data_IF_048041218182
#
_entry.id   IF_048041218182
#
_cell.length_a   1.000
_cell.length_b   1.000
_cell.length_c   1.000
_cell.angle_alpha   90.00
_cell.angle_beta   90.00
_cell.angle_gamma   90.00
#
_symmetry.space_group_name_H-M   'P 1'
#
loop_
_entity.id
_entity.type
_entity.pdbx_description
1 polymer ?
#
# COMPACT_ATOMS: atom_id res chain seq x y z
N UNK A 1 5.48 17.17 5.22
CA UNK A 1 4.04 16.41 5.01
C UNK A 1 4.20 15.87 6.16
N UNK A 2 3.02 15.61 7.01
CA UNK A 2 3.00 14.79 7.79
C UNK A 2 2.84 13.20 7.20
N UNK A 3 3.95 12.20 7.30
CA UNK A 3 3.68 10.67 7.58
C UNK A 3 2.32 10.47 8.12
N UNK A 4 1.87 9.82 7.92
CA UNK A 4 0.36 9.22 8.57
C UNK A 4 0.86 7.78 9.50
N UNK A 5 2.16 7.49 8.97
CA UNK A 5 3.16 6.17 9.77
C UNK A 5 3.69 7.06 11.19
N UNK A 6 3.62 8.51 11.55
CA UNK A 6 4.15 9.16 12.71
C UNK A 6 2.77 9.18 13.41
N UNK A 7 1.44 9.12 12.86
CA UNK A 7 0.70 9.40 13.83
C UNK A 7 0.38 7.99 15.20
N UNK A 8 0.23 8.86 16.13
CA UNK A 8 -0.22 7.42 16.96
C UNK A 8 -1.40 6.32 16.61
N UNK A 9 -1.12 5.21 16.75
CA UNK A 9 -1.85 3.57 15.87
C UNK A 9 -3.45 4.11 16.25
N UNK A 10 -4.14 4.18 17.36
CA UNK A 10 -5.58 4.64 17.44
C UNK A 10 -5.81 6.01 16.26
N UNK A 11 -4.82 7.21 16.38
CA UNK A 11 -5.53 8.41 15.16
C UNK A 11 -5.37 8.23 13.85
N UNK A 12 -4.13 6.94 13.66
CA UNK A 12 -4.31 6.55 11.95
C UNK A 12 -5.43 5.58 12.14
N UNK A 13 -5.57 4.97 12.90
CA UNK A 13 -6.86 3.27 12.72
C UNK A 13 -8.39 4.70 12.77
N UNK A 14 -8.55 5.43 13.42
CA UNK A 14 -9.81 6.73 13.31
C UNK A 14 -9.69 7.19 11.91
N UNK A 15 -8.68 7.65 11.65
CA UNK A 15 -8.83 8.15 9.80
C UNK A 15 -8.76 7.01 8.51
N UNK A 16 -8.04 6.27 8.77
CA UNK A 16 -8.37 4.97 7.80
C UNK A 16 -9.17 3.90 7.62
N UNK A 17 -9.92 3.76 8.65
CA UNK A 17 -11.25 2.54 9.17
C UNK A 17 -12.41 3.38 8.09
N UNK A 18 -12.87 4.24 8.33
CA UNK A 18 -14.29 4.77 7.54
C UNK A 18 -13.99 4.88 6.10
N UNK A 19 -12.61 4.83 5.62
CA UNK A 19 -12.64 4.77 4.31
C UNK A 19 -12.35 3.06 4.02
N UNK A 20 -11.67 2.24 4.49
CA UNK A 20 -11.52 0.68 4.77
C UNK A 20 -13.40 0.34 4.48
N UNK A 21 -13.93 0.78 5.67
CA UNK A 21 -15.39 0.18 5.20
C UNK A 21 -16.01 0.80 4.13
N UNK A 22 -15.71 2.03 3.50
CA UNK A 22 -16.33 2.73 2.41
C UNK A 22 -16.39 1.72 1.35
N UNK A 23 -14.48 1.60 1.16
CA UNK A 23 -14.07 0.87 0.07
C UNK A 23 -14.46 -0.88 0.16
N UNK A 24 -14.76 -1.78 1.49
CA UNK A 24 -15.16 -3.29 1.17
C UNK A 24 -16.65 -3.20 1.06
N UNK A 25 -17.29 -2.15 0.67
CA UNK A 25 -19.05 -1.76 0.45
C UNK A 25 -19.09 -1.85 -0.99
N UNK A 26 -18.01 -0.53 -1.54
CA UNK A 26 -18.19 0.19 -2.85
C UNK A 26 -18.38 -1.16 -3.51
N UNK A 27 -17.75 -2.21 -3.96
CA UNK A 27 -17.45 -3.06 -4.79
C UNK A 27 -16.33 -2.66 -5.55
N UNK A 28 -16.13 -2.81 -7.19
CA UNK A 28 -15.36 -2.58 -7.58
C UNK A 28 -15.51 -1.41 -8.46
N UNK A 29 -16.42 -0.16 -7.61
CA UNK A 29 -16.09 1.31 -8.45
C UNK A 29 -14.70 1.36 -8.78
N UNK A 30 -14.54 2.55 -9.75
CA UNK A 30 -13.37 2.88 -10.37
C UNK A 30 -13.86 4.78 -10.02
N UNK A 31 -12.66 5.35 -10.03
CA UNK A 31 -12.34 6.71 -9.95
C UNK A 31 -13.36 7.77 -9.16
N UNK A 32 -13.33 7.99 -8.13
CA UNK A 32 -14.40 8.32 -7.27
C UNK A 32 -14.11 9.20 -6.38
N UNK A 33 -14.95 10.28 -5.55
CA UNK A 33 -14.25 11.17 -4.33
C UNK A 33 -15.24 10.71 -3.22
N UNK A 34 -14.69 10.12 -2.71
CA UNK A 34 -15.59 10.18 -0.91
C UNK A 34 -14.65 10.46 0.54
N UNK A 35 -15.50 11.29 1.45
CA UNK A 35 -15.28 11.39 1.99
C UNK A 35 -13.80 12.49 2.30
N UNK A 36 -13.52 13.53 1.36
CA UNK A 36 -12.75 14.24 1.22
C UNK A 36 -11.02 13.18 0.41
N UNK A 37 -11.71 12.20 -0.14
CA UNK A 37 -10.29 11.57 -0.52
C UNK A 37 -10.85 11.18 -1.81
N UNK A 38 -9.72 10.84 -2.97
CA UNK A 38 -10.06 10.57 -4.51
C UNK A 38 -9.78 9.12 -4.32
N UNK A 39 -9.81 8.59 -4.95
CA UNK A 39 -9.81 6.93 -5.14
C UNK A 39 -10.28 6.60 -6.11
N UNK A 40 -8.71 6.07 -6.50
CA UNK A 40 -8.55 5.35 -8.31
C UNK A 40 -8.12 3.66 -7.53
N UNK A 41 -8.89 3.27 -9.03
CA UNK A 41 -8.50 1.90 -8.75
C UNK A 41 -7.37 1.45 -9.67
N UNK A 42 -6.16 0.93 -8.96
CA UNK A 42 -5.14 0.61 -9.99
C UNK A 42 -5.12 -0.71 -10.72
N UNK A 43 -4.75 -1.21 -12.07
CA UNK A 43 -5.02 -2.30 -12.63
C UNK A 43 -3.62 -2.89 -12.73
N UNK A 44 -3.74 -4.14 -13.85
CA UNK A 44 -2.30 -4.57 -13.50
C UNK A 44 -2.12 -5.71 -12.46
N UNK A 45 -2.77 -6.29 -11.61
CA UNK A 45 -2.99 -7.20 -10.86
C UNK A 45 -3.67 -7.88 -11.21
N UNK A 46 -3.16 -9.79 -11.45
CA UNK A 46 -4.08 -10.70 -11.26
C UNK A 46 -4.81 -10.76 -10.05
N UNK A 47 -4.39 -10.73 -8.66
CA UNK A 47 -4.98 -11.12 -7.73
C UNK A 47 -5.40 -10.54 -6.54
N UNK A 48 -5.36 -9.39 -6.64
CA UNK A 48 -5.72 -7.99 -5.43
C UNK A 48 -6.60 -6.95 -5.96
N UNK A 49 -7.45 -6.07 -5.27
CA UNK A 49 -8.43 -5.13 -5.45
C UNK A 49 -7.31 -4.22 -5.14
N UNK A 50 -6.16 -3.13 -5.62
CA UNK A 50 -5.53 -2.09 -5.68
C UNK A 50 -6.11 -0.81 -5.70
N UNK A 51 -5.76 0.15 -4.80
CA UNK A 51 -6.11 1.54 -4.58
C UNK A 51 -5.51 2.42 -4.45
N UNK A 52 -5.05 3.54 -5.34
CA UNK A 52 -4.14 4.45 -4.75
C UNK A 52 -5.33 5.62 -4.18
N UNK A 53 -5.25 6.11 -3.13
CA UNK A 53 -6.22 7.23 -2.24
C UNK A 53 -5.63 8.12 -1.47
N UNK A 54 -6.23 9.32 -2.64
CA UNK A 54 -4.98 10.59 -1.99
C UNK A 54 -5.91 11.82 -1.06
N UNK A 55 -5.49 12.27 -0.54
CA UNK A 55 -6.30 13.62 -0.28
C UNK A 55 -4.92 14.55 0.22
N UNK A 56 -5.68 15.71 0.28
CA UNK A 56 -4.64 16.95 0.52
C UNK A 56 -3.37 16.48 1.59
N UNK A 57 -3.41 15.89 2.34
CA UNK A 57 -2.32 15.37 3.57
C UNK A 57 -1.92 14.13 3.14
N UNK A 58 -2.05 12.91 2.60
CA UNK A 58 -2.13 12.04 2.05
C UNK A 58 -2.08 11.30 0.70
N UNK A 59 -1.15 10.42 1.00
CA UNK A 59 -0.98 9.43 -0.50
C UNK A 59 -0.80 7.83 -0.25
N UNK A 60 -1.53 7.16 -0.48
CA UNK A 60 -2.08 5.83 0.25
C UNK A 60 -1.95 5.00 -0.97
N UNK A 61 -1.21 3.43 -0.58
CA UNK A 61 -2.23 2.79 -1.32
C UNK A 61 -2.73 1.44 -0.27
N UNK A 62 -3.84 1.23 -0.80
CA UNK A 62 -4.93 0.00 -0.20
C UNK A 62 -5.36 -1.04 -1.05
N UNK A 63 -4.28 -2.03 -0.50
CA UNK A 63 -4.79 -3.42 -1.22
C UNK A 63 -5.25 -4.65 -0.30
N UNK A 64 -6.57 -4.88 -0.89
CA UNK A 64 -7.14 -6.08 -0.79
C UNK A 64 -6.57 -7.39 -1.26
N UNK A 65 -6.69 -8.09 -0.01
CA UNK A 65 -5.85 -9.71 -0.97
C UNK A 65 -6.56 -10.50 -0.83
N UNK A 66 -6.49 -11.79 -1.27
CA UNK A 66 -7.26 -13.22 -1.33
C UNK A 66 -7.14 -13.62 0.01
N UNK A 67 -7.68 -14.11 0.72
CA UNK A 67 -8.03 -14.78 1.94
C UNK A 67 -7.30 -16.16 1.60
N UNK A 68 -6.00 -16.63 1.77
CA UNK A 68 -6.02 -17.82 1.50
C UNK A 68 -4.69 -18.19 2.73
N UNK A 69 -4.23 -19.54 3.00
CA UNK A 69 -3.30 -20.16 3.63
C UNK A 69 -1.82 -19.36 3.72
N UNK A 70 -1.58 -18.96 3.04
CA UNK A 70 -0.44 -17.98 2.58
C UNK A 70 0.04 -16.92 3.34
N UNK A 71 -1.30 -16.23 4.05
CA UNK A 71 -1.85 -15.20 4.87
C UNK A 71 -0.34 -14.15 3.66
N UNK A 72 -1.10 -13.56 2.34
CA UNK A 72 -0.24 -12.86 1.67
C UNK A 72 -0.05 -11.42 2.07
N UNK A 73 -1.05 -10.73 2.54
CA UNK A 73 -0.97 -9.59 3.38
C UNK A 73 -0.58 -9.39 4.35
N UNK A 74 -0.42 -10.63 5.34
CA UNK A 74 0.45 -10.18 6.37
C UNK A 74 1.97 -10.48 5.62
N UNK A 75 2.12 -11.40 5.13
CA UNK A 75 3.57 -11.47 4.63
C UNK A 75 4.45 -9.99 3.91
N UNK A 76 3.33 -9.31 3.18
CA UNK A 76 3.78 -8.03 2.48
C UNK A 76 3.71 -7.20 3.51
N UNK A 77 2.99 -6.69 4.66
CA UNK A 77 2.90 -6.04 5.55
C UNK A 77 4.59 -6.35 6.37
N UNK A 78 4.56 -7.45 6.94
CA UNK A 78 6.19 -7.88 7.87
C UNK A 78 7.07 -7.61 6.68
N UNK A 79 7.09 -7.88 5.61
CA UNK A 79 8.16 -7.16 4.93
C UNK A 79 8.56 -5.51 4.87
N UNK A 80 7.40 -5.16 4.71
CA UNK A 80 7.73 -3.83 4.73
C UNK A 80 7.96 -3.12 5.65
N UNK A 81 7.54 -3.81 7.18
CA UNK A 81 7.90 -3.26 8.24
C UNK A 81 9.60 -3.54 8.65
N UNK A 82 9.99 -4.57 8.80
CA UNK A 82 11.49 -4.76 8.04
C UNK A 82 12.41 -3.62 7.30
N UNK A 83 11.97 -3.65 6.21
CA UNK A 83 12.37 -2.58 5.16
C UNK A 83 12.11 -0.94 5.98
N UNK A 84 11.19 -0.68 7.08
CA UNK A 84 11.39 0.61 7.52
C UNK A 84 12.31 0.33 8.70
N UNK A 85 12.27 -0.41 9.28
CA UNK A 85 13.12 -1.03 10.64
C UNK A 85 14.77 -0.79 10.43
N UNK A 86 15.03 -0.84 9.05
CA UNK A 86 16.47 -1.36 8.65
C UNK A 86 16.58 0.57 8.29
N UNK A 87 15.58 1.55 7.78
CA UNK A 87 15.90 2.61 7.21
C UNK A 87 15.97 2.61 5.96
N UNK A 88 15.66 1.73 4.83
CA UNK A 88 15.62 1.71 3.51
C UNK A 88 14.65 2.82 2.89
N UNK A 89 14.92 3.60 2.38
CA UNK A 89 13.86 4.62 1.49
C UNK A 89 13.39 3.87 -0.01
N UNK A 90 13.66 2.57 -0.34
CA UNK A 90 13.35 1.58 -0.97
C UNK A 90 12.10 1.13 -0.81
N UNK A 91 10.99 1.42 -0.18
CA UNK A 91 9.84 0.28 -0.25
C UNK A 91 9.10 1.56 0.65
N UNK A 92 7.49 1.38 0.35
CA UNK A 92 6.66 2.44 1.05
C UNK A 92 6.50 1.75 2.46
N UNK A 93 6.32 3.21 3.38
CA UNK A 93 5.84 2.81 4.23
C UNK A 93 4.92 1.97 4.99
N UNK A 94 4.91 1.11 6.14
CA UNK A 94 3.77 0.55 6.21
C UNK A 94 2.83 0.75 7.20
N UNK A 95 1.75 1.06 6.81
CA UNK A 95 0.73 1.93 7.50
C UNK A 95 -0.28 1.08 8.95
N UNK A 96 -0.79 0.08 8.13
CA UNK A 96 -1.65 -0.91 8.62
C UNK A 96 -2.29 -2.16 7.82
N UNK A 97 -2.23 -2.90 8.80
CA UNK A 97 -2.62 -4.40 8.26
C UNK A 97 -3.77 -4.41 9.14
N UNK A 98 -4.84 -5.19 8.50
CA UNK A 98 -6.22 -5.78 9.08
C UNK A 98 -6.23 -7.27 8.06
N UNK A 99 -6.46 -8.32 9.19
CA UNK A 99 -6.99 -9.71 8.39
C UNK A 99 -8.17 -10.14 8.93
N UNK A 100 -8.72 -9.38 9.72
CA UNK A 100 -10.11 -9.95 10.00
C UNK A 100 -11.53 -9.36 10.40
N UNK A 101 -11.15 -8.12 9.85
CA UNK A 101 -12.67 -7.16 10.00
C UNK A 101 -13.20 -6.87 8.21
N UNK A 102 -12.41 -7.31 7.18
CA UNK A 102 -13.15 -7.35 6.03
C UNK A 102 -12.92 -8.96 5.31
N UNK A 103 -13.86 -9.10 4.43
CA UNK A 103 -13.72 -10.31 3.67
C UNK A 103 -12.48 -10.48 3.17
N UNK A 104 -12.23 -9.75 2.32
CA UNK A 104 -10.62 -10.11 1.96
C UNK A 104 -9.41 -9.25 2.65
N UNK A 105 -8.58 -9.81 3.17
CA UNK A 105 -7.12 -9.14 4.32
C UNK A 105 -6.58 -7.88 3.74
N UNK A 106 -6.83 -6.62 4.77
CA UNK A 106 -6.22 -5.33 3.85
C UNK A 106 -5.12 -5.18 4.41
N UNK A 107 -3.92 -4.31 3.67
CA UNK A 107 -2.31 -3.59 3.54
C UNK A 107 -2.66 -2.64 2.93
N UNK A 108 -2.53 -1.35 4.10
CA UNK A 108 -2.32 0.01 3.82
C UNK A 108 -0.80 0.24 4.11
N UNK A 109 -0.72 1.38 2.59
CA UNK A 109 1.03 1.63 2.35
C UNK A 109 1.06 2.81 2.29
N UNK A 110 2.13 3.78 2.14
CA UNK A 110 2.47 4.79 1.24
C UNK A 110 2.09 4.76 -0.08
N UNK A 111 1.32 5.70 -0.83
CA UNK A 111 2.01 5.59 -2.67
C UNK A 111 3.73 5.49 -2.08
N UNK A 112 4.11 5.05 -3.38
CA UNK A 112 5.49 5.45 -4.15
C UNK A 112 5.67 5.94 -5.28
N UNK A 113 6.29 7.37 -5.38
CA UNK A 113 5.88 8.04 -6.75
C UNK A 113 6.66 7.46 -7.55
N UNK A 114 6.25 7.39 -8.91
CA UNK A 114 7.57 6.88 -10.16
C UNK A 114 6.74 6.39 -11.10
N UNK A 115 7.43 5.73 -12.24
CA UNK A 115 7.55 5.15 -13.39
C UNK A 115 7.68 3.86 -13.45
N UNK A 116 6.60 2.96 -13.26
CA UNK A 116 6.65 1.45 -13.34
C UNK A 116 7.69 0.86 -14.90
N UNK A 117 8.97 0.55 -14.55
CA UNK A 117 9.83 -0.12 -15.46
C UNK A 117 9.27 -1.48 -16.02
N UNK A 118 8.93 -1.73 -17.33
CA UNK A 118 8.41 -3.12 -17.77
C UNK A 118 9.94 -3.82 -18.20
N UNK A 119 11.29 -3.17 -18.02
CA UNK A 119 12.03 -3.70 -18.60
C UNK A 119 12.90 -4.10 -16.95
N UNK A 120 12.69 -4.94 -16.73
CA UNK A 120 13.98 -5.23 -15.32
C UNK A 120 15.42 -5.34 -15.81
N UNK A 121 16.61 -5.06 -14.85
CA UNK A 121 17.54 -5.04 -15.09
C UNK A 121 18.02 -6.53 -15.62
N UNK A 122 18.70 -6.92 -16.90
CA UNK A 122 19.00 -8.60 -17.35
C UNK A 122 20.07 -8.83 -16.83
N UNK A 123 20.97 -8.15 -16.70
CA UNK A 123 22.38 -8.92 -16.05
C UNK A 123 22.58 -8.22 -14.56
N UNK A 124 23.52 -9.17 -13.47
CA UNK A 124 23.89 -8.41 -12.59
C UNK A 124 24.85 -7.67 -12.09
N UNK A 125 25.78 -7.24 -13.73
CA UNK A 125 26.00 -5.53 -13.47
C UNK A 125 24.65 -4.39 -13.55
N UNK A 126 24.21 -4.89 -13.76
CA UNK A 126 22.85 -3.96 -13.88
C UNK A 126 21.80 -4.11 -12.80
N UNK A 127 21.53 -5.25 -12.01
CA UNK A 127 21.29 -5.15 -10.98
C UNK A 127 22.14 -4.41 -9.72
N UNK A 128 23.64 -4.27 -9.65
CA UNK A 128 24.33 -3.73 -8.92
C UNK A 128 24.33 -2.27 -8.58
N UNK A 129 24.17 -2.02 -10.09
CA UNK A 129 23.97 -0.03 -10.21
C UNK A 129 22.90 0.24 -9.36
N UNK A 130 21.54 -0.67 -9.74
CA UNK A 130 20.21 -0.29 -9.61
C UNK A 130 20.81 -0.07 -7.33
N UNK A 131 21.17 -1.57 -7.10
CA UNK A 131 21.36 -1.38 -5.80
C UNK A 131 22.48 -0.11 -4.94
N UNK A 132 23.56 -0.10 -5.85
CA UNK A 132 24.00 1.24 -5.32
C UNK A 132 23.78 2.58 -5.53
N UNK A 133 22.46 2.73 -6.46
CA UNK A 133 21.64 3.93 -6.60
C UNK A 133 20.55 3.96 -5.18
N UNK A 134 20.31 3.40 -4.96
CA UNK A 134 19.42 2.70 -3.68
C UNK A 134 20.09 2.68 -2.38
N UNK A 135 20.83 2.14 -2.30
CA UNK A 135 21.82 2.13 -0.86
C UNK A 135 22.46 3.43 -0.04
#
# INVERSE_FOLDING_TARGET
MSSLGRLPAQERQRLIRPLLDWLAQAGQQVDCQWGGWRITRVGGGGSNLLYRVTNSAHDLAIKFTLRDARDRAGREYAALCVLQEAGLAVAPEPILLDRTSYAQPVVVQTWLDGKVSATPPTSDADWRKLVQHFA
#
